data_IF_241227897946
#
_entry.id   IF_241227897946
#
_cell.length_a   1.000
_cell.length_b   1.000
_cell.length_c   1.000
_cell.angle_alpha   90.00
_cell.angle_beta   90.00
_cell.angle_gamma   90.00
#
_symmetry.space_group_name_H-M   'P 1'
#
loop_
_entity.id
_entity.type
_entity.pdbx_description
1 polymer ?
#
# COMPACT_ATOMS: atom_id res chain seq x y z
N UNK A 1 -18.64 20.73 -22.51
CA UNK A 1 -19.91 20.94 -23.55
C UNK A 1 -21.31 20.41 -23.36
N UNK A 2 -20.97 18.49 -23.80
CA UNK A 2 -22.11 17.82 -23.30
C UNK A 2 -23.11 17.61 -21.75
N UNK A 3 -22.12 18.41 -20.66
CA UNK A 3 -22.59 18.51 -19.19
C UNK A 3 -22.69 20.01 -19.15
N UNK A 4 -22.48 21.02 -19.82
CA UNK A 4 -22.07 22.74 -19.51
C UNK A 4 -21.37 22.69 -18.21
N UNK A 5 -20.25 21.83 -17.60
CA UNK A 5 -19.57 22.16 -17.08
C UNK A 5 -18.29 22.86 -16.97
N UNK A 6 -17.73 23.45 -18.56
CA UNK A 6 -16.74 23.93 -18.47
C UNK A 6 -16.88 25.56 -19.10
N UNK A 7 -16.08 26.17 -18.87
CA UNK A 7 -16.18 27.81 -19.36
C UNK A 7 -15.02 28.60 -19.63
N UNK A 8 -15.46 29.51 -20.17
CA UNK A 8 -14.12 30.26 -20.51
C UNK A 8 -14.09 31.75 -19.60
N UNK A 9 -12.70 31.82 -18.96
CA UNK A 9 -12.68 33.06 -18.27
C UNK A 9 -11.22 33.61 -18.16
N UNK A 10 -11.07 35.02 -18.41
CA UNK A 10 -10.02 35.76 -18.20
C UNK A 10 -8.82 34.90 -19.27
N UNK A 11 -9.55 34.46 -20.58
CA UNK A 11 -8.49 33.65 -21.73
C UNK A 11 -8.33 32.53 -20.97
N UNK A 12 -8.76 31.41 -20.25
CA UNK A 12 -8.34 30.50 -19.76
C UNK A 12 -9.31 29.33 -19.88
N UNK A 13 -9.00 28.48 -20.39
CA UNK A 13 -10.75 27.36 -19.96
C UNK A 13 -10.47 27.05 -18.18
N UNK A 14 -11.60 26.71 -17.58
CA UNK A 14 -11.97 26.36 -16.59
C UNK A 14 -13.13 25.40 -16.83
N UNK A 15 -12.97 24.58 -15.08
CA UNK A 15 -14.09 23.53 -14.72
C UNK A 15 -14.66 23.63 -14.07
N UNK A 16 -16.07 23.42 -13.55
CA UNK A 16 -17.11 24.05 -12.42
C UNK A 16 -16.76 23.24 -11.58
N UNK A 17 -15.88 22.68 -11.19
CA UNK A 17 -15.27 21.31 -10.26
C UNK A 17 -15.61 21.60 -8.83
N UNK A 18 -16.09 22.92 -8.27
CA UNK A 18 -16.89 23.22 -7.49
C UNK A 18 -18.03 22.77 -7.35
N UNK A 19 -19.18 22.77 -8.06
CA UNK A 19 -20.04 22.20 -8.06
C UNK A 19 -20.11 20.58 -7.99
N UNK A 20 -19.17 19.98 -8.10
CA UNK A 20 -18.64 18.67 -7.88
C UNK A 20 -17.91 18.11 -6.84
N UNK A 21 -17.71 19.14 -5.60
CA UNK A 21 -17.23 18.92 -4.16
C UNK A 21 -15.75 19.43 -4.21
N UNK A 22 -15.31 20.10 -5.27
CA UNK A 22 -14.04 20.87 -4.97
C UNK A 22 -14.25 22.26 -3.82
N UNK A 23 -13.25 22.33 -3.99
CA UNK A 23 -13.47 23.61 -3.03
C UNK A 23 -13.43 24.94 -3.57
N UNK A 24 -13.42 24.80 -5.07
CA UNK A 24 -13.22 26.08 -6.20
C UNK A 24 -12.96 25.06 -7.49
N UNK A 25 -13.49 26.27 -8.68
CA UNK A 25 -13.22 26.05 -9.71
C UNK A 25 -12.04 25.81 -10.54
N UNK A 26 -11.61 25.02 -11.23
CA UNK A 26 -10.03 24.96 -11.70
C UNK A 26 -10.19 25.03 -13.52
N UNK A 27 -8.80 25.72 -13.35
CA UNK A 27 -8.09 26.25 -14.60
C UNK A 27 -7.57 24.63 -14.81
N UNK A 28 -8.14 23.97 -16.44
CA UNK A 28 -7.65 23.02 -17.26
C UNK A 28 -6.48 23.42 -18.49
N UNK A 29 -6.65 24.54 -18.83
CA UNK A 29 -5.96 25.17 -19.88
C UNK A 29 -5.82 26.91 -19.52
N UNK A 30 -4.47 27.17 -19.56
CA UNK A 30 -4.21 28.69 -19.00
C UNK A 30 -4.50 29.27 -20.23
N UNK A 31 -4.42 29.97 -20.05
CA UNK A 31 -4.74 32.09 -20.98
C UNK A 31 -3.91 31.74 -22.48
N UNK A 32 -2.12 31.03 -21.87
CA UNK A 32 -0.89 31.13 -22.88
C UNK A 32 -1.20 29.84 -23.92
N UNK A 33 -2.14 28.63 -23.45
CA UNK A 33 -2.37 27.78 -24.36
C UNK A 33 -2.51 26.23 -23.39
N UNK A 34 -1.38 26.51 -22.42
CA UNK A 34 -0.72 25.27 -21.82
C UNK A 34 -1.94 24.72 -20.72
N UNK A 35 -1.77 23.23 -21.14
CA UNK A 35 -2.55 22.47 -20.05
C UNK A 35 -2.15 22.38 -19.11
N UNK A 36 -2.71 22.53 -17.46
CA UNK A 36 -2.57 22.11 -16.27
C UNK A 36 -2.60 20.33 -16.06
N UNK A 37 -1.97 20.37 -15.10
CA UNK A 37 -1.46 18.69 -14.79
C UNK A 37 -2.68 18.10 -14.50
N UNK A 38 -3.74 18.77 -13.70
CA UNK A 38 -5.09 18.39 -13.61
C UNK A 38 -5.88 17.81 -14.79
N UNK A 39 -5.26 18.64 -15.71
CA UNK A 39 -6.23 18.35 -17.24
C UNK A 39 -5.39 16.96 -17.53
N UNK A 40 -4.43 16.87 -17.87
CA UNK A 40 -3.45 15.47 -17.84
C UNK A 40 -3.87 14.56 -17.25
N UNK A 41 -4.08 14.68 -15.82
CA UNK A 41 -4.26 13.47 -15.10
C UNK A 41 -5.75 13.58 -15.57
N UNK A 42 -6.79 14.17 -15.33
CA UNK A 42 -8.50 14.11 -15.98
C UNK A 42 -8.42 13.47 -17.34
N UNK A 43 -7.43 13.51 -18.15
CA UNK A 43 -7.04 13.29 -19.08
C UNK A 43 -6.98 11.44 -19.22
N UNK A 44 -5.96 10.92 -18.49
CA UNK A 44 -5.23 9.71 -18.18
C UNK A 44 -6.39 8.98 -17.58
N UNK A 45 -7.25 9.67 -16.44
CA UNK A 45 -8.74 8.99 -16.20
C UNK A 45 -9.43 8.73 -17.57
N UNK A 46 -9.90 9.62 -17.96
CA UNK A 46 -10.71 9.56 -19.40
C UNK A 46 -10.25 8.41 -20.51
N UNK A 47 -8.85 7.62 -20.01
CA UNK A 47 -8.85 6.85 -21.12
C UNK A 47 -8.66 5.28 -20.11
N UNK A 48 -8.13 5.44 -18.50
CA UNK A 48 -8.77 4.80 -18.01
C UNK A 48 -10.26 4.17 -18.28
N UNK A 49 -11.05 5.22 -17.89
CA UNK A 49 -12.37 4.56 -17.62
C UNK A 49 -13.22 4.75 -18.84
N UNK A 50 -13.05 5.26 -19.79
CA UNK A 50 -13.78 5.32 -21.36
C UNK A 50 -13.34 4.49 -22.38
N UNK A 51 -11.54 4.33 -22.38
CA UNK A 51 -11.07 3.52 -23.27
C UNK A 51 -10.99 2.21 -23.04
N UNK A 52 -10.41 2.21 -22.05
CA UNK A 52 -9.40 1.03 -21.74
C UNK A 52 -11.08 -0.02 -20.68
N UNK A 53 -12.01 1.09 -19.96
CA UNK A 53 -13.50 0.29 -19.58
C UNK A 53 -12.81 -0.10 -18.34
N UNK A 54 -12.60 -0.14 -17.73
CA UNK A 54 -12.28 0.25 -16.53
C UNK A 54 -13.24 0.12 -15.57
N UNK A 55 -13.83 -0.60 -14.46
CA UNK A 55 -14.94 -0.82 -13.27
C UNK A 55 -14.57 0.36 -12.08
N UNK A 56 -13.29 -0.11 -11.91
CA UNK A 56 -12.49 1.05 -10.76
C UNK A 56 -10.98 0.82 -10.95
N UNK A 57 -10.04 2.23 -10.52
CA UNK A 57 -9.06 2.80 -10.37
C UNK A 57 -8.58 3.06 -8.88
N UNK A 58 -7.54 2.38 -8.93
CA UNK A 58 -6.76 2.65 -7.23
C UNK A 58 -5.88 3.55 -7.13
N UNK A 59 -6.08 4.49 -7.38
CA UNK A 59 -4.51 5.66 -7.20
C UNK A 59 -4.03 5.80 -6.07
N UNK A 60 -2.77 5.55 -5.77
CA UNK A 60 -1.76 5.49 -4.61
C UNK A 60 -1.47 7.09 -4.37
N UNK A 61 -1.77 8.25 -3.83
CA UNK A 61 -0.16 9.25 -3.43
C UNK A 61 0.27 9.20 -2.00
N UNK A 62 0.92 10.22 -1.95
CA UNK A 62 1.65 10.62 -1.16
C UNK A 62 0.72 11.52 -0.45
N UNK A 63 1.36 11.81 1.16
CA UNK A 63 0.68 13.05 2.05
C UNK A 63 0.71 14.04 1.30
N UNK A 64 1.68 14.58 0.53
CA UNK A 64 1.75 16.06 -0.06
C UNK A 64 0.82 16.45 -0.82
N UNK A 65 0.01 15.17 -1.88
CA UNK A 65 -0.95 15.48 -2.60
C UNK A 65 -2.64 15.19 -2.03
N UNK A 66 -2.83 15.49 -0.99
CA UNK A 66 -4.08 15.25 -0.01
C UNK A 66 -4.63 16.50 -0.80
N UNK A 67 -4.62 17.57 -0.54
CA UNK A 67 -5.32 18.86 -1.36
C UNK A 67 -5.45 18.80 -3.18
N UNK A 68 -5.06 18.09 -3.67
CA UNK A 68 -5.47 17.45 -5.27
C UNK A 68 -6.53 16.80 -5.27
N UNK A 69 -6.51 16.02 -4.66
CA UNK A 69 -7.51 14.70 -4.36
C UNK A 69 -9.71 15.22 -4.45
N UNK A 70 -9.29 16.45 -4.39
CA UNK A 70 -11.39 16.95 -4.41
C UNK A 70 -11.12 17.03 -5.67
N UNK A 71 -10.19 18.16 -6.55
CA UNK A 71 -10.00 18.48 -7.87
C UNK A 71 -9.98 17.20 -8.70
N UNK A 72 -9.07 16.13 -8.77
CA UNK A 72 -9.46 14.96 -9.20
C UNK A 72 -10.58 14.40 -9.58
N UNK A 73 -11.46 13.78 -8.51
CA UNK A 73 -12.52 12.92 -8.14
C UNK A 73 -13.64 13.96 -9.00
N UNK A 74 -13.67 15.40 -8.86
CA UNK A 74 -14.19 16.42 -9.64
C UNK A 74 -14.31 16.18 -11.05
N UNK A 75 -13.35 16.28 -11.20
CA UNK A 75 -12.65 16.39 -12.77
C UNK A 75 -13.19 14.65 -13.62
N UNK A 76 -12.76 13.71 -12.72
CA UNK A 76 -13.29 12.53 -13.14
C UNK A 76 -14.33 12.34 -13.05
N UNK A 77 -15.78 12.90 -12.40
CA UNK A 77 -17.24 12.59 -12.18
C UNK A 77 -17.62 13.51 -13.50
N UNK A 78 -16.84 14.48 -13.47
CA UNK A 78 -17.11 15.53 -14.98
C UNK A 78 -17.32 15.00 -16.33
N UNK A 79 -16.47 13.92 -16.38
CA UNK A 79 -16.17 12.50 -17.15
C UNK A 79 -17.88 11.81 -17.67
N UNK A 80 -18.16 11.74 -16.42
CA UNK A 80 -19.56 10.70 -16.20
C UNK A 80 -18.88 9.30 -15.71
N UNK A 81 -17.89 9.18 -15.32
CA UNK A 81 -17.60 8.07 -13.98
C UNK A 81 -18.39 7.82 -13.10
N UNK A 82 -19.11 7.44 -12.42
CA UNK A 82 -19.81 7.17 -11.06
C UNK A 82 -18.90 7.26 -10.01
N UNK A 83 -19.28 7.74 -9.30
CA UNK A 83 -18.73 8.45 -7.47
C UNK A 83 -18.43 6.95 -7.19
N UNK A 84 -17.53 6.56 -6.58
CA UNK A 84 -16.47 5.74 -6.26
C UNK A 84 -15.99 4.62 -6.96
N UNK A 85 -16.10 5.01 -8.40
CA UNK A 85 -15.19 4.09 -9.26
C UNK A 85 -13.77 4.70 -9.31
N UNK A 86 -13.35 5.72 -8.71
CA UNK A 86 -11.97 6.22 -8.36
C UNK A 86 -11.76 6.35 -7.07
N UNK A 87 -11.14 5.42 -6.50
CA UNK A 87 -10.50 5.37 -4.52
C UNK A 87 -8.94 6.38 -4.93
N UNK A 88 -8.80 7.02 -4.04
CA UNK A 88 -7.77 7.72 -3.94
C UNK A 88 -6.69 7.32 -2.21
N UNK A 89 -6.01 6.41 -2.15
CA UNK A 89 -5.71 6.47 -1.01
C UNK A 89 -4.21 6.75 -0.92
N UNK A 90 -4.09 7.69 0.14
CA UNK A 90 -2.89 8.44 1.03
C UNK A 90 -1.51 7.59 1.78
N UNK A 91 -0.95 7.44 0.87
CA UNK A 91 0.26 6.62 1.72
C UNK A 91 0.19 8.50 2.86
N UNK A 92 1.10 7.72 3.98
CA UNK A 92 1.53 8.93 5.27
C UNK A 92 3.17 8.67 5.00
N UNK A 93 3.96 9.87 5.61
CA UNK A 93 4.93 9.70 5.66
C UNK A 93 5.96 8.34 6.43
N UNK A 94 7.06 7.51 5.97
CA UNK A 94 7.73 7.38 7.04
C UNK A 94 8.99 7.90 7.60
N UNK A 95 9.08 7.37 8.78
CA UNK A 95 10.05 7.98 9.39
C UNK A 95 11.01 6.68 9.63
N UNK A 96 12.81 7.45 9.90
CA UNK A 96 13.32 6.06 10.35
C UNK A 96 13.89 7.05 11.09
N UNK A 97 14.56 5.94 11.72
CA UNK A 97 14.76 6.14 13.41
C UNK A 97 15.91 4.92 13.58
N UNK A 98 16.96 5.26 14.36
CA UNK A 98 18.30 4.55 14.58
C UNK A 98 18.69 4.91 16.57
N UNK A 99 19.24 3.87 17.18
CA UNK A 99 19.74 4.26 18.43
C UNK A 99 20.34 5.52 19.30
N UNK A 100 20.49 6.47 17.90
CA UNK A 100 20.76 8.26 18.06
C UNK A 100 19.41 9.27 18.02
N UNK A 101 18.22 8.73 17.84
CA UNK A 101 16.93 9.16 17.56
C UNK A 101 16.50 9.78 16.08
N UNK A 102 17.23 9.78 14.94
CA UNK A 102 16.97 9.96 13.90
C UNK A 102 18.15 9.44 12.92
N UNK A 103 17.56 8.85 11.61
CA UNK A 103 18.67 8.00 11.22
C UNK A 103 19.00 9.25 9.55
N UNK A 104 20.60 9.75 10.27
CA UNK A 104 21.15 10.32 9.36
C UNK A 104 21.59 9.48 8.39
N UNK A 105 21.25 8.58 7.38
CA UNK A 105 21.91 8.09 6.29
C UNK A 105 22.74 8.99 5.75
N UNK A 106 24.42 8.98 6.05
CA UNK A 106 25.18 9.92 5.32
C UNK A 106 25.69 9.79 4.42
N UNK A 107 25.12 9.63 2.82
CA UNK A 107 25.94 9.93 1.91
C UNK A 107 25.90 11.24 1.60
N UNK A 108 26.67 11.98 0.69
CA UNK A 108 26.59 13.69 0.83
C UNK A 108 25.52 13.99 -0.05
N UNK A 109 25.19 14.98 0.55
CA UNK A 109 24.21 16.15 -0.11
C UNK A 109 22.42 15.90 -0.12
N UNK A 110 21.99 15.96 1.25
CA UNK A 110 20.61 15.93 1.90
C UNK A 110 20.04 15.02 2.74
N UNK A 111 18.68 15.37 3.06
CA UNK A 111 17.85 14.73 4.17
C UNK A 111 17.01 13.92 3.77
N UNK A 112 17.35 13.04 2.43
CA UNK A 112 16.78 12.08 1.77
C UNK A 112 17.75 10.36 1.65
N UNK A 113 16.76 9.61 2.46
CA UNK A 113 17.34 8.19 2.27
C UNK A 113 17.51 7.55 1.26
N UNK A 114 17.97 6.70 0.63
CA UNK A 114 17.58 6.10 -0.82
C UNK A 114 16.84 4.52 -0.77
N UNK A 115 16.02 4.50 -1.11
CA UNK A 115 15.20 3.22 -1.39
C UNK A 115 16.78 2.01 -0.99
N UNK A 116 17.27 1.75 -2.11
CA UNK A 116 18.38 0.97 -2.32
C UNK A 116 19.28 0.56 -1.10
N UNK A 117 19.66 2.15 -0.75
CA UNK A 117 20.43 1.77 1.02
C UNK A 117 20.05 1.55 1.73
N UNK A 118 18.55 1.67 1.81
CA UNK A 118 17.37 1.19 3.00
C UNK A 118 17.77 -0.78 2.59
N UNK A 119 17.11 -1.20 1.52
CA UNK A 119 17.57 -2.12 1.04
C UNK A 119 18.77 -3.14 1.18
N UNK A 120 19.85 -2.33 1.25
CA UNK A 120 21.24 -3.16 1.46
C UNK A 120 21.49 -2.64 2.98
N UNK A 121 21.17 -2.08 3.69
CA UNK A 121 21.20 -2.33 5.17
C UNK A 121 20.56 -3.09 5.73
N UNK A 122 18.68 -3.01 5.63
CA UNK A 122 18.44 -4.30 6.43
C UNK A 122 17.32 -5.10 5.61
N UNK A 123 17.97 -5.51 4.12
CA UNK A 123 17.21 -6.68 2.96
C UNK A 123 15.67 -6.31 2.89
N UNK A 124 15.58 -7.08 1.66
CA UNK A 124 14.29 -7.06 1.10
C UNK A 124 13.00 -7.58 1.71
N UNK A 125 13.00 -8.69 2.62
CA UNK A 125 11.75 -9.08 3.58
C UNK A 125 11.95 -8.16 4.91
N UNK A 126 12.78 -7.45 5.34
CA UNK A 126 12.93 -6.66 6.03
C UNK A 126 11.88 -5.40 5.51
N UNK A 127 12.58 -4.85 4.72
CA UNK A 127 11.47 -4.09 3.67
C UNK A 127 9.96 -3.96 3.15
N UNK A 128 10.07 -5.32 3.30
CA UNK A 128 8.45 -5.31 2.46
C UNK A 128 7.52 -5.63 3.35
N UNK A 129 8.31 -6.51 4.57
CA UNK A 129 7.43 -7.19 5.58
C UNK A 129 6.88 -5.50 6.60
N UNK A 130 7.92 -4.53 7.07
CA UNK A 130 8.16 -3.34 7.55
C UNK A 130 6.58 -2.42 7.08
N UNK A 131 6.89 -2.20 5.71
CA UNK A 131 5.67 -1.75 4.79
C UNK A 131 4.73 -1.92 4.95
N UNK A 132 4.54 -3.53 5.30
CA UNK A 132 2.80 -4.06 5.31
C UNK A 132 2.46 -4.25 6.60
N UNK A 133 3.18 -4.09 7.56
CA UNK A 133 3.04 -3.72 9.37
C UNK A 133 1.84 -2.97 9.70
N UNK A 134 1.54 -1.90 9.04
CA UNK A 134 1.09 -0.71 8.86
C UNK A 134 -0.15 -0.29 7.85
N UNK A 135 -0.97 0.26 8.17
CA UNK A 135 -1.76 0.63 7.25
C UNK A 135 -1.27 1.66 6.03
N UNK A 136 -1.35 1.43 5.31
CA UNK A 136 -1.03 2.81 4.13
C UNK A 136 -1.07 4.35 4.70
N UNK A 137 -2.24 4.73 5.22
CA UNK A 137 -2.76 6.09 5.62
C UNK A 137 -2.22 6.43 7.66
N UNK A 138 -1.39 5.67 7.73
CA UNK A 138 -0.77 5.55 9.13
C UNK A 138 0.57 6.05 8.90
N UNK A 139 1.08 7.28 9.54
CA UNK A 139 2.29 7.37 10.38
C UNK A 139 3.53 6.79 10.20
N UNK A 140 4.35 6.08 10.30
CA UNK A 140 4.84 5.08 10.67
C UNK A 140 6.36 5.30 10.91
N UNK A 141 6.87 5.11 12.32
CA UNK A 141 8.49 5.19 12.75
C UNK A 141 9.24 3.33 12.34
N UNK A 142 10.12 3.70 11.75
CA UNK A 142 10.65 2.17 11.50
C UNK A 142 12.04 2.49 12.40
N UNK A 143 12.19 1.37 13.22
CA UNK A 143 13.51 1.50 14.00
C UNK A 143 14.52 0.66 13.35
N UNK A 144 15.78 0.85 12.58
CA UNK A 144 16.32 0.24 11.94
C UNK A 144 17.20 -0.58 12.80
N UNK A 145 17.82 -0.14 14.15
CA UNK A 145 18.82 -1.46 14.95
C UNK A 145 18.00 -2.01 15.62
N UNK A 146 16.22 -2.31 15.59
CA UNK A 146 15.39 -3.29 16.14
C UNK A 146 15.65 -4.25 15.14
N UNK A 147 15.40 -3.84 14.20
CA UNK A 147 15.41 -4.67 12.45
C UNK A 147 16.47 -5.82 12.36
N UNK A 148 17.83 -5.03 12.60
CA UNK A 148 18.87 -5.99 12.55
C UNK A 148 19.60 -6.62 13.53
N UNK A 149 18.43 -6.60 14.44
CA UNK A 149 18.66 -7.22 15.61
C UNK A 149 17.91 -8.97 15.65
N UNK A 150 18.12 -10.36 16.23
CA UNK A 150 18.15 -11.44 15.57
C UNK A 150 17.65 -12.02 17.48
N UNK A 151 16.71 -10.70 18.16
CA UNK A 151 15.10 -10.57 18.73
C UNK A 151 14.14 -10.58 18.64
N UNK A 152 13.04 -11.45 19.39
CA UNK A 152 12.12 -12.01 19.26
C UNK A 152 11.02 -10.51 19.04
N UNK A 153 11.41 -9.46 19.77
CA UNK A 153 11.15 -7.87 19.24
C UNK A 153 11.06 -7.68 18.18
N UNK A 154 11.86 -8.00 17.17
CA UNK A 154 12.11 -8.33 15.75
C UNK A 154 11.11 -8.54 14.79
N UNK A 155 9.85 -8.17 14.53
CA UNK A 155 8.96 -9.00 13.94
C UNK A 155 9.21 -9.60 12.40
N UNK A 156 10.56 -9.29 12.00
CA UNK A 156 10.74 -10.12 10.49
C UNK A 156 11.82 -11.07 11.46
N UNK A 157 12.37 -11.47 12.32
CA UNK A 157 13.03 -11.98 13.00
C UNK A 157 12.33 -12.85 13.42
N UNK A 158 11.28 -12.69 14.23
CA UNK A 158 10.19 -13.71 15.19
C UNK A 158 9.80 -14.53 14.05
N UNK A 159 9.16 -14.30 12.42
CA UNK A 159 8.76 -14.94 11.73
C UNK A 159 9.71 -16.06 10.89
N UNK A 160 10.81 -15.49 10.73
CA UNK A 160 12.12 -16.03 10.62
C UNK A 160 12.02 -17.29 10.87
N UNK A 161 12.21 -17.01 12.51
CA UNK A 161 12.65 -18.23 13.54
C UNK A 161 11.80 -19.21 13.90
N UNK A 162 10.14 -18.83 13.80
CA UNK A 162 9.07 -19.23 13.55
C UNK A 162 8.68 -20.40 12.36
N UNK A 163 9.08 -20.12 11.35
CA UNK A 163 9.06 -20.90 10.30
C UNK A 163 10.72 -21.98 10.05
N UNK A 164 11.62 -21.36 10.67
CA UNK A 164 12.69 -22.75 10.57
C UNK A 164 12.59 -23.58 11.80
N UNK A 165 12.06 -23.04 12.73
CA UNK A 165 11.51 -24.03 13.97
C UNK A 165 10.39 -24.82 13.27
N UNK A 166 9.19 -25.00 12.87
CA UNK A 166 8.35 -25.56 12.53
C UNK A 166 9.00 -26.64 11.32
N UNK A 167 10.17 -25.96 10.30
CA UNK A 167 10.87 -26.92 9.38
C UNK A 167 11.65 -28.10 10.45
N UNK A 168 11.96 -27.32 11.59
CA UNK A 168 13.02 -28.14 11.65
C UNK A 168 12.58 -29.35 12.70
N UNK A 169 10.84 -29.27 13.03
CA UNK A 169 10.03 -29.96 14.00
C UNK A 169 9.71 -31.46 12.55
N UNK A 170 9.39 -30.68 11.69
CA UNK A 170 9.17 -31.55 10.33
C UNK A 170 10.30 -32.55 9.80
N UNK A 171 11.64 -32.32 9.80
CA UNK A 171 12.80 -32.57 9.34
C UNK A 171 13.05 -33.86 10.34
N UNK A 172 12.74 -33.39 11.84
CA UNK A 172 12.47 -34.55 13.09
C UNK A 172 11.80 -35.66 12.83
N UNK A 173 10.71 -35.02 12.01
CA UNK A 173 9.41 -36.27 12.21
C UNK A 173 9.83 -36.89 11.06
N UNK A 174 10.50 -36.66 10.23
CA UNK A 174 11.29 -37.44 9.16
C UNK A 174 11.86 -38.27 9.51
N UNK A 175 13.09 -37.95 10.22
CA UNK A 175 13.97 -38.97 11.10
C UNK A 175 13.40 -40.27 11.79
N UNK A 176 12.46 -39.68 12.42
CA UNK A 176 11.13 -40.88 13.13
C UNK A 176 10.74 -41.78 12.16
N UNK A 177 10.32 -41.30 10.42
CA UNK A 177 9.62 -42.50 10.02
C UNK A 177 8.26 -41.78 9.42
N UNK A 178 8.34 -40.61 10.15
CA UNK A 178 6.98 -39.82 9.73
C UNK A 178 7.24 -39.18 8.38
N UNK A 179 5.83 -39.30 7.35
CA UNK A 179 6.12 -38.76 6.07
C UNK A 179 5.36 -37.34 6.17
N UNK A 180 5.55 -36.48 4.69
CA UNK A 180 4.78 -35.50 4.63
C UNK A 180 3.71 -35.58 4.66
N UNK A 181 1.94 -35.55 4.48
CA UNK A 181 1.30 -35.64 4.33
C UNK A 181 0.51 -34.26 3.10
N UNK A 182 -0.01 -35.26 1.92
CA UNK A 182 -0.47 -34.41 1.12
C UNK A 182 -1.62 -33.57 1.27
N UNK A 183 -2.01 -32.64 1.58
CA UNK A 183 -2.59 -31.62 1.80
C UNK A 183 -4.39 -32.13 1.04
N UNK A 184 -4.50 -32.53 -0.36
CA UNK A 184 -5.67 -33.00 -0.98
C UNK A 184 -5.78 -34.67 -0.39
N UNK A 185 -5.11 -35.24 -0.05
CA UNK A 185 -5.44 -36.18 0.52
C UNK A 185 -5.78 -36.36 2.20
N UNK A 186 -6.11 -35.40 2.90
CA UNK A 186 -6.01 -35.38 4.30
C UNK A 186 -7.43 -35.58 3.93
N UNK A 187 -8.33 -36.41 4.52
CA UNK A 187 -9.44 -36.81 5.15
C UNK A 187 -9.89 -36.56 6.49
N UNK A 188 -10.54 -34.99 6.65
CA UNK A 188 -10.74 -34.56 8.18
C UNK A 188 -12.19 -35.57 8.35
N UNK A 189 -12.68 -36.51 8.29
CA UNK A 189 -14.14 -37.21 8.41
C UNK A 189 -12.79 -38.21 9.47
N UNK A 190 -11.76 -38.48 8.89
CA UNK A 190 -11.06 -39.49 9.91
C UNK A 190 -10.46 -39.37 11.41
N UNK A 191 -10.80 -40.58 12.37
CA UNK A 191 -10.20 -40.53 13.62
C UNK A 191 -8.46 -39.73 13.91
N UNK A 192 -8.21 -39.32 13.03
CA UNK A 192 -6.85 -38.33 12.71
C UNK A 192 -6.98 -37.66 13.34
N UNK A 193 -7.70 -36.49 13.28
CA UNK A 193 -8.08 -35.38 14.31
C UNK A 193 -8.39 -35.27 15.37
N UNK A 194 -9.12 -36.43 15.62
CA UNK A 194 -9.52 -37.10 17.39
C UNK A 194 -8.67 -36.79 18.22
N UNK A 195 -7.26 -36.85 18.14
CA UNK A 195 -6.02 -36.62 19.31
C UNK A 195 -6.04 -35.01 19.59
N UNK A 196 -6.24 -34.25 18.33
CA UNK A 196 -6.23 -32.89 18.87
C UNK A 196 -7.10 -32.27 19.75
N UNK A 197 -7.24 -32.42 21.00
CA UNK A 197 -8.06 -31.94 22.00
C UNK A 197 -7.70 -30.76 22.95
N UNK A 198 -6.67 -30.48 23.36
CA UNK A 198 -5.63 -29.75 23.87
C UNK A 198 -6.14 -28.42 23.23
N UNK A 199 -6.82 -27.74 24.80
CA UNK A 199 -7.15 -26.74 24.23
C UNK A 199 -6.35 -25.11 23.11
N UNK A 200 -4.96 -25.43 23.33
CA UNK A 200 -4.40 -24.34 22.53
C UNK A 200 -4.26 -24.68 21.38
N UNK A 201 -4.31 -26.87 20.81
CA UNK A 201 -4.31 -26.99 19.08
C UNK A 201 -5.98 -26.32 18.97
N UNK A 202 -6.79 -26.67 19.57
CA UNK A 202 -8.29 -25.86 18.81
C UNK A 202 -7.86 -24.91 18.83
N UNK A 203 -7.41 -24.00 19.47
CA UNK A 203 -7.07 -22.32 19.35
C UNK A 203 -6.40 -22.00 18.26
N UNK A 204 -5.44 -22.96 17.69
CA UNK A 204 -4.88 -22.81 16.81
C UNK A 204 -5.59 -23.12 15.23
N UNK A 205 -6.50 -24.11 15.13
CA UNK A 205 -6.78 -24.59 13.98
C UNK A 205 -8.17 -23.32 13.84
N UNK A 206 -8.67 -22.80 15.06
CA UNK A 206 -9.86 -22.04 14.38
C UNK A 206 -8.63 -20.30 13.72
N UNK A 207 -7.68 -20.36 13.90
CA UNK A 207 -6.56 -19.09 13.26
C UNK A 207 -6.46 -20.06 11.96
N UNK A 208 -6.37 -20.96 11.32
CA UNK A 208 -6.02 -20.95 10.38
C UNK A 208 -7.23 -20.97 8.78
#
# INVERSE_FOLDING_TARGET
DKRSLLYSDEGALWIKSSSLGDSRDRVLVKSDGEYTYLAADISYHRDKFLLRGFDRVIDVFGADHHGHVPSLLAGVEALGVGKGSLEIKIGQMVSLVDGTGTVKMSKREGNVVLLDSLIDEIGVDAVRLLSLLSSIDQAVTLDLDLVKKQSMENPVYYVQYAHARIVSIQKFAETQGFSSIDWEQVNLNTDTFNVLQHPRELDLIRCL
#
